data_IF_421309765019
#
_entry.id   IF_421309765019
#
_cell.length_a   1.000
_cell.length_b   1.000
_cell.length_c   1.000
_cell.angle_alpha   90.00
_cell.angle_beta   90.00
_cell.angle_gamma   90.00
#
_symmetry.space_group_name_H-M   'P 1'
#
loop_
_entity.id
_entity.type
_entity.pdbx_description
1 polymer ?
#
# COMPACT_ATOMS: atom_id res chain seq x y z
N UNK A 1 12.62 -39.10 -16.41
CA UNK A 1 11.65 -37.99 -16.29
C UNK A 1 12.30 -36.84 -15.40
N UNK A 2 12.62 -35.62 -15.85
CA UNK A 2 13.37 -34.89 -15.12
C UNK A 2 12.70 -34.00 -14.42
N UNK A 3 12.41 -33.87 -13.05
CA UNK A 3 11.47 -33.21 -12.09
C UNK A 3 12.06 -32.09 -12.51
N UNK A 4 10.77 -30.92 -13.16
CA UNK A 4 10.96 -29.24 -13.11
C UNK A 4 11.26 -28.65 -11.51
N UNK A 5 12.23 -28.26 -11.13
CA UNK A 5 12.59 -27.85 -10.45
C UNK A 5 12.24 -26.62 -10.23
N UNK A 6 10.92 -26.50 -9.42
CA UNK A 6 10.44 -25.07 -9.24
C UNK A 6 11.05 -24.11 -8.27
N UNK A 7 11.75 -23.76 -8.95
CA UNK A 7 12.66 -22.55 -8.55
C UNK A 7 11.66 -21.48 -8.16
N UNK A 8 11.62 -21.22 -6.42
CA UNK A 8 11.05 -20.53 -6.27
C UNK A 8 11.61 -19.40 -6.06
N UNK A 9 11.42 -18.27 -6.86
CA UNK A 9 12.11 -16.92 -6.61
C UNK A 9 11.72 -16.26 -5.64
N UNK A 10 12.85 -15.88 -4.78
CA UNK A 10 12.52 -15.07 -3.74
C UNK A 10 11.65 -13.67 -3.77
N UNK A 11 10.90 -13.41 -2.94
CA UNK A 11 9.83 -12.04 -3.31
C UNK A 11 10.63 -10.98 -2.59
N UNK A 12 10.88 -10.03 -3.66
CA UNK A 12 11.94 -8.95 -3.80
C UNK A 12 12.00 -8.26 -1.94
N UNK A 13 12.79 -7.97 -1.85
CA UNK A 13 12.44 -7.25 -0.06
C UNK A 13 11.81 -5.57 -0.37
N UNK A 14 11.42 -5.90 0.80
CA UNK A 14 10.59 -3.89 0.96
C UNK A 14 11.40 -2.57 0.63
N UNK A 15 10.49 -2.26 -0.45
CA UNK A 15 11.09 -1.15 -0.90
C UNK A 15 10.67 0.66 -0.12
N UNK A 16 10.91 1.12 0.10
CA UNK A 16 11.14 2.27 0.79
C UNK A 16 10.95 3.71 -0.27
N UNK A 17 9.67 4.65 -0.01
CA UNK A 17 10.07 5.57 -0.97
C UNK A 17 9.47 6.86 0.12
N UNK A 18 10.32 8.02 0.21
CA UNK A 18 10.31 9.15 0.28
C UNK A 18 9.30 10.21 -0.56
N UNK A 19 8.33 10.97 0.61
CA UNK A 19 7.15 12.04 -0.28
C UNK A 19 5.98 12.68 1.10
N UNK A 20 5.69 12.99 0.33
CA UNK A 20 4.54 14.00 1.12
C UNK A 20 3.17 13.42 1.44
N UNK A 21 2.25 13.18 2.57
CA UNK A 21 0.66 12.98 2.42
C UNK A 21 0.11 13.69 3.32
N UNK A 22 -1.14 14.30 3.08
CA UNK A 22 -2.15 14.79 4.03
C UNK A 22 -2.55 14.05 4.86
N UNK A 23 -2.59 14.99 6.24
CA UNK A 23 -3.08 14.33 7.60
C UNK A 23 -4.22 15.33 8.23
N UNK A 24 -5.18 14.74 8.68
CA UNK A 24 -6.20 15.21 9.27
C UNK A 24 -6.10 15.82 10.73
N UNK A 25 -6.86 16.95 10.45
CA UNK A 25 -7.02 17.48 12.07
C UNK A 25 -6.47 16.03 13.22
N UNK A 26 -7.14 15.40 12.87
CA UNK A 26 -7.46 13.78 13.99
C UNK A 26 -5.55 13.51 13.88
N UNK A 27 -5.08 13.96 13.33
CA UNK A 27 -3.59 13.81 13.14
C UNK A 27 -3.74 12.10 12.42
N UNK A 28 -4.30 11.79 11.66
CA UNK A 28 -4.20 10.74 10.51
C UNK A 28 -4.17 11.22 9.68
N UNK A 29 -2.76 10.10 8.89
CA UNK A 29 -2.34 10.11 7.04
C UNK A 29 -2.92 9.68 6.46
N UNK A 30 -3.40 10.24 5.42
CA UNK A 30 -4.09 9.96 4.44
C UNK A 30 -3.11 9.32 3.18
N UNK A 31 -2.59 7.56 3.13
CA UNK A 31 -1.84 7.53 2.01
C UNK A 31 -2.47 7.63 0.86
N UNK A 32 -3.43 7.35 0.60
CA UNK A 32 -3.96 7.89 -1.23
C UNK A 32 -3.86 9.00 -1.63
N UNK A 33 -3.34 10.08 -0.94
CA UNK A 33 -3.11 11.26 -1.50
C UNK A 33 -1.34 11.52 -1.11
N UNK A 34 -0.73 10.14 -1.32
CA UNK A 34 0.77 10.57 -1.33
C UNK A 34 1.27 10.42 -2.82
N UNK A 35 2.30 11.99 -2.63
CA UNK A 35 2.93 12.15 -3.77
C UNK A 35 4.56 12.60 -3.52
N UNK A 36 5.65 12.91 -4.68
CA UNK A 36 6.59 13.42 -4.15
C UNK A 36 6.68 14.61 -4.02
N UNK A 37 5.54 15.79 -4.02
CA UNK A 37 5.44 17.09 -3.30
C UNK A 37 4.31 17.32 -2.47
N UNK A 38 4.74 18.76 -1.98
CA UNK A 38 3.17 18.84 -0.74
C UNK A 38 2.41 19.28 -2.30
N UNK A 39 2.28 20.01 -2.87
CA UNK A 39 1.20 20.10 -3.99
C UNK A 39 0.76 19.04 -4.46
N UNK A 40 1.69 18.39 -5.03
CA UNK A 40 0.87 17.22 -5.54
C UNK A 40 0.27 16.13 -4.91
N UNK A 41 0.66 15.82 -3.47
CA UNK A 41 -0.48 15.55 -2.27
C UNK A 41 -1.73 16.39 -2.11
N UNK A 42 -1.68 17.66 -2.05
CA UNK A 42 -2.90 18.51 -2.06
C UNK A 42 -3.75 18.23 -2.84
N UNK A 43 -3.03 18.29 -4.70
CA UNK A 43 -3.54 18.29 -5.73
C UNK A 43 -4.87 16.35 -5.39
N UNK A 44 -3.74 15.38 -4.82
CA UNK A 44 -4.33 14.15 -4.90
C UNK A 44 -5.90 14.31 -3.95
N UNK A 45 -5.51 15.40 -3.18
CA UNK A 45 -6.83 15.19 -1.63
C UNK A 45 -8.05 16.30 -2.20
N UNK A 46 -7.43 17.18 -3.09
CA UNK A 46 -8.17 18.24 -3.45
C UNK A 46 -7.98 18.75 -5.23
N UNK A 47 -9.71 18.45 -5.53
CA UNK A 47 -9.41 18.52 -7.47
C UNK A 47 -9.93 19.71 -7.37
N UNK A 48 -9.83 20.07 -8.99
CA UNK A 48 -10.03 21.37 -9.34
C UNK A 48 -11.77 21.06 -10.24
N UNK A 49 -12.42 22.50 -10.39
CA UNK A 49 -11.81 23.89 -10.06
C UNK A 49 -11.79 24.15 -8.42
N UNK A 50 -11.09 24.94 -7.97
CA UNK A 50 -11.53 25.30 -6.52
C UNK A 50 -10.63 24.98 -5.44
N UNK A 51 -9.85 23.98 -5.94
CA UNK A 51 -8.73 23.18 -5.03
C UNK A 51 -7.89 24.32 -3.94
N UNK A 52 -7.61 25.82 -4.46
CA UNK A 52 -6.77 26.45 -4.01
C UNK A 52 -7.58 26.92 -2.53
N UNK A 53 -9.06 27.53 -3.23
CA UNK A 53 -9.78 27.49 -1.57
C UNK A 53 -10.32 26.57 -0.67
N UNK A 54 -10.66 25.36 -1.50
CA UNK A 54 -10.95 24.45 -0.70
C UNK A 54 -9.70 23.52 0.44
N UNK A 55 -8.64 23.59 -0.10
CA UNK A 55 -7.16 23.99 0.76
C UNK A 55 -7.27 24.98 1.96
N UNK A 56 -7.41 26.11 1.45
CA UNK A 56 -7.23 27.17 2.39
C UNK A 56 -8.22 26.76 3.39
N UNK A 57 -9.27 26.56 3.24
CA UNK A 57 -10.18 25.84 4.30
C UNK A 57 -10.11 24.68 5.10
N UNK A 58 -9.56 23.71 4.32
CA UNK A 58 -8.84 22.68 4.87
C UNK A 58 -8.14 22.94 6.24
N UNK A 59 -6.75 23.99 5.56
CA UNK A 59 -5.90 24.45 6.89
C UNK A 59 -6.35 24.88 7.88
N UNK A 60 -7.53 25.67 7.99
CA UNK A 60 -8.38 26.49 8.46
C UNK A 60 -8.39 25.10 10.08
N UNK A 61 -9.09 24.57 9.22
CA UNK A 61 -9.74 23.50 9.96
C UNK A 61 -8.64 22.81 10.87
N UNK A 62 -7.51 22.78 10.35
CA UNK A 62 -6.46 22.10 10.74
C UNK A 62 -5.78 20.81 10.15
N UNK A 63 -6.10 20.53 8.81
CA UNK A 63 -5.11 19.60 7.73
C UNK A 63 -3.61 20.30 7.62
N UNK A 64 -2.95 19.20 7.10
CA UNK A 64 -1.61 19.74 7.24
C UNK A 64 -0.90 18.70 6.08
N UNK A 65 -0.26 18.50 5.51
CA UNK A 65 0.78 18.28 4.75
C UNK A 65 2.04 17.66 5.55
N UNK A 66 2.62 16.63 5.58
CA UNK A 66 3.24 15.94 6.17
C UNK A 66 4.21 15.18 5.37
N UNK A 67 5.81 15.13 5.69
CA UNK A 67 6.70 14.36 4.79
C UNK A 67 6.85 13.35 5.62
N UNK A 68 6.71 12.02 4.57
CA UNK A 68 6.45 10.48 5.12
C UNK A 68 7.26 9.67 4.14
N UNK A 69 7.85 8.51 4.71
CA UNK A 69 8.27 7.28 4.28
C UNK A 69 6.97 6.27 3.84
N UNK A 70 7.25 5.62 2.63
CA UNK A 70 5.88 4.80 2.47
C UNK A 70 7.05 3.43 2.12
N UNK A 71 6.24 2.10 2.83
CA UNK A 71 6.68 1.37 2.72
C UNK A 71 6.09 0.28 1.72
N UNK A 72 6.78 -0.28 0.57
CA UNK A 72 6.01 -1.16 -0.56
C UNK A 72 6.14 -2.57 -0.24
N UNK A 73 5.26 -3.28 0.36
CA UNK A 73 5.42 -4.96 0.56
C UNK A 73 4.47 -5.29 -0.93
N UNK A 74 5.47 -6.54 -1.50
CA UNK A 74 4.81 -7.41 -1.91
C UNK A 74 3.98 -8.56 -1.32
N UNK A 75 2.82 -8.73 -1.80
CA UNK A 75 1.57 -9.55 -0.82
C UNK A 75 1.90 -10.70 -1.41
N UNK A 76 2.15 -11.61 -0.14
CA UNK A 76 2.29 -13.04 0.17
C UNK A 76 1.13 -13.64 0.02
N UNK A 77 0.33 -14.32 -1.36
CA UNK A 77 -0.87 -15.11 -1.01
C UNK A 77 -0.79 -17.26 -0.50
N UNK A 78 -1.45 -17.36 0.78
CA UNK A 78 -1.19 -18.76 0.90
C UNK A 78 -2.18 -19.43 0.16
N UNK A 79 -1.83 -20.35 -0.47
CA UNK A 79 -2.67 -21.24 -1.18
C UNK A 79 -3.38 -22.36 -0.12
N UNK A 80 -4.64 -22.32 -0.04
CA UNK A 80 -5.97 -22.53 0.81
C UNK A 80 -6.02 -24.19 -0.08
N UNK A 81 -5.00 -24.66 -1.01
CA UNK A 81 -5.19 -26.50 -1.06
C UNK A 81 -5.06 -26.91 0.05
N UNK A 82 -6.65 -27.82 0.10
CA UNK A 82 -6.33 -28.34 1.60
C UNK A 82 -5.49 -29.80 0.32
N UNK A 83 -4.90 -30.24 1.24
CA UNK A 83 -3.77 -31.73 0.99
C UNK A 83 -5.17 -32.55 1.48
N UNK A 84 -6.21 -33.30 0.07
CA UNK A 84 -6.66 -34.44 0.13
C UNK A 84 -5.40 -35.47 0.70
N UNK A 85 -5.40 -35.72 1.55
CA UNK A 85 -4.26 -37.05 1.58
C UNK A 85 -5.44 -38.20 1.43
N UNK A 86 -5.18 -38.66 0.31
CA UNK A 86 -5.82 -40.15 -0.13
C UNK A 86 -5.05 -40.81 0.71
N UNK A 87 -5.98 -41.61 2.28
CA UNK A 87 -5.59 -42.70 3.12
C UNK A 87 -5.68 -44.08 1.98
N UNK A 88 -4.75 -44.78 1.34
CA UNK A 88 -4.87 -45.84 0.80
C UNK A 88 -5.38 -46.78 1.70
N UNK A 89 -5.96 -47.51 1.67
CA UNK A 89 -6.62 -48.76 2.84
C UNK A 89 -5.71 -49.47 2.08
N UNK A 90 -4.87 -50.66 2.90
CA UNK A 90 -4.26 -51.59 2.75
C UNK A 90 -5.43 -52.67 2.69
N UNK A 91 -5.69 -53.30 1.81
CA UNK A 91 -6.57 -54.69 1.89
C UNK A 91 -5.76 -56.45 2.12
N UNK A 92 -5.70 -56.91 2.98
CA UNK A 92 -5.03 -57.94 3.76
C UNK A 92 -5.06 -59.23 2.35
#
# INVERSE_FOLDING_TARGET
MQADVMTTIPNPPPAFQKGYALCSPENILQPKTFAKSEKKAIAKGFKKPGRKKAWAEATEQGWSVKLVYMRLFVPVFHSTSSSSVEIEEDED
#
